data_IF_609922312327
#
_entry.id   IF_609922312327
#
_cell.length_a   1.000
_cell.length_b   1.000
_cell.length_c   1.000
_cell.angle_alpha   90.00
_cell.angle_beta   90.00
_cell.angle_gamma   90.00
#
_symmetry.space_group_name_H-M   'P 1'
#
loop_
_entity.id
_entity.type
_entity.pdbx_description
1 polymer ?
#
# COMPACT_ATOMS: atom_id res chain seq x y z
N UNK A 1 -1.85 -1.34 15.04
CA UNK A 1 -2.27 -1.09 14.47
C UNK A 1 -3.84 -1.56 13.72
N UNK A 2 -4.87 -0.59 13.18
CA UNK A 2 -6.22 -0.70 12.84
C UNK A 2 -5.77 -0.97 11.86
N UNK A 3 -7.03 -1.77 10.62
CA UNK A 3 -7.35 -2.33 9.81
C UNK A 3 -9.25 -2.41 9.41
N UNK A 4 -9.16 -1.33 8.07
CA UNK A 4 -10.37 -0.42 8.31
C UNK A 4 -11.25 -0.46 7.10
N UNK A 5 -11.97 -0.13 6.81
CA UNK A 5 -12.82 0.21 5.12
C UNK A 5 -12.54 -0.77 4.45
N UNK A 6 -13.20 -2.34 4.26
CA UNK A 6 -12.99 -3.25 3.41
C UNK A 6 -13.99 -3.51 2.20
N UNK A 7 -13.15 -3.40 1.20
CA UNK A 7 -14.02 -3.17 -0.12
C UNK A 7 -12.91 -3.91 -1.49
N UNK A 8 -14.05 -3.61 -2.21
CA UNK A 8 -13.08 -5.15 -3.29
C UNK A 8 -12.00 -4.33 -3.91
N UNK A 9 -10.85 -4.49 -4.16
CA UNK A 9 -10.00 -3.57 -4.83
C UNK A 9 -9.54 -4.95 -6.04
N UNK A 10 -9.29 -4.31 -7.09
CA UNK A 10 -8.37 -5.41 -8.21
C UNK A 10 -8.53 -6.67 -8.32
N UNK A 11 -10.00 -7.29 -7.69
CA UNK A 11 -10.68 -8.47 -7.79
C UNK A 11 -10.71 -9.35 -6.29
N UNK A 12 -9.85 -8.63 -5.60
CA UNK A 12 -10.17 -9.20 -4.33
C UNK A 12 -10.77 -8.25 -2.95
N UNK A 13 -10.93 -8.75 -2.03
CA UNK A 13 -11.73 -7.95 -0.60
C UNK A 13 -10.57 -8.17 0.33
N UNK A 14 -10.28 -6.84 0.46
CA UNK A 14 -9.01 -6.58 1.65
C UNK A 14 -9.66 -5.19 1.71
N UNK A 15 -8.66 -5.07 3.71
CA UNK A 15 -9.23 -3.37 3.72
C UNK A 15 -8.16 -2.18 3.43
N UNK A 16 -8.49 -1.46 2.75
CA UNK A 16 -8.40 0.00 2.03
C UNK A 16 -7.47 0.42 2.80
N UNK A 17 -8.01 0.86 4.05
CA UNK A 17 -7.26 1.68 4.98
C UNK A 17 -6.69 0.88 6.10
N UNK A 18 -5.53 1.66 6.56
CA UNK A 18 -4.47 0.88 7.97
C UNK A 18 -3.96 2.41 8.52
N UNK A 19 -4.34 2.28 9.83
CA UNK A 19 -4.10 3.07 11.16
C UNK A 19 -2.84 2.54 11.54
N UNK A 20 -1.57 3.33 11.66
CA UNK A 20 -0.49 2.85 12.56
C UNK A 20 -0.64 3.91 13.99
N UNK A 21 -0.52 3.20 14.82
CA UNK A 21 -0.10 3.85 16.45
C UNK A 21 0.96 3.93 16.92
N UNK A 22 2.24 4.45 16.74
CA UNK A 22 3.36 4.29 18.08
C UNK A 22 3.00 3.57 19.53
N UNK A 23 3.55 2.54 19.62
CA UNK A 23 3.16 2.23 21.18
C UNK A 23 4.21 3.39 21.85
N UNK A 24 5.02 3.55 21.87
CA UNK A 24 5.78 5.23 22.67
C UNK A 24 4.59 5.91 22.81
N UNK A 25 3.92 6.64 21.57
CA UNK A 25 3.42 7.52 21.12
C UNK A 25 1.91 7.45 20.37
N UNK A 26 1.11 7.33 22.12
CA UNK A 26 -0.56 7.57 21.06
C UNK A 26 -1.53 8.10 20.82
N UNK A 27 -0.65 8.96 20.84
CA UNK A 27 -1.26 10.73 19.91
C UNK A 27 -0.73 10.86 18.73
N UNK A 28 0.10 10.31 18.18
CA UNK A 28 0.62 9.83 16.72
C UNK A 28 -0.09 8.91 15.90
N UNK A 29 -0.63 8.64 14.66
CA UNK A 29 -0.42 7.83 13.88
C UNK A 29 -0.67 8.32 12.65
N UNK A 30 0.30 7.51 11.98
CA UNK A 30 0.09 6.85 9.78
C UNK A 30 -0.57 6.40 9.52
N UNK A 31 -1.46 7.00 8.56
CA UNK A 31 -2.95 6.55 8.09
C UNK A 31 -2.17 6.29 6.68
N UNK A 32 -2.51 4.97 5.91
CA UNK A 32 -2.51 4.71 4.97
C UNK A 32 -3.73 4.07 4.21
N UNK A 33 -3.88 4.91 3.19
CA UNK A 33 -5.21 4.50 1.91
C UNK A 33 -4.85 3.93 0.99
N UNK A 34 -5.35 3.09 0.76
CA UNK A 34 -5.59 2.10 -0.75
C UNK A 34 -6.14 2.90 -1.85
N UNK A 35 -6.22 3.93 -2.52
CA UNK A 35 -7.15 3.79 -3.57
C UNK A 35 -7.57 3.45 -4.57
N UNK A 36 -6.42 2.26 -5.51
CA UNK A 36 -6.58 1.73 -6.61
C UNK A 36 -5.26 0.73 -6.18
N UNK A 37 -5.56 -0.49 -7.13
CA UNK A 37 -4.64 -1.97 -6.73
C UNK A 37 -5.20 -2.56 -7.87
N UNK A 38 -4.05 -3.15 -8.94
CA UNK A 38 -4.42 -4.26 -9.68
C UNK A 38 -3.21 -5.27 -9.27
N UNK A 39 -3.95 -6.33 -9.94
CA UNK A 39 -3.09 -7.49 -9.47
C UNK A 39 -2.72 -8.35 -10.26
N UNK A 40 -1.72 -8.91 -10.30
CA UNK A 40 -1.00 -10.27 -11.58
C UNK A 40 -0.60 -8.96 -12.56
N UNK A 41 -0.13 -8.14 -13.33
CA UNK A 41 0.28 -7.22 -13.96
C UNK A 41 1.35 -7.50 -14.47
N UNK A 42 1.67 -8.07 -15.29
CA UNK A 42 2.85 -8.61 -16.01
C UNK A 42 3.93 -7.68 -16.44
N UNK A 43 4.13 -7.10 -15.12
CA UNK A 43 5.87 -6.56 -14.68
C UNK A 43 7.51 -7.21 -15.19
N UNK A 44 7.94 -6.92 -16.04
CA UNK A 44 9.28 -7.48 -16.57
C UNK A 44 10.11 -6.97 -15.19
N UNK A 45 10.62 -8.12 -15.34
CA UNK A 45 11.91 -8.20 -14.04
C UNK A 45 12.88 -7.21 -14.22
N UNK A 46 13.47 -6.42 -15.00
CA UNK A 46 14.08 -4.84 -15.19
C UNK A 46 13.71 -3.98 -14.28
N UNK A 47 12.12 -3.82 -14.07
CA UNK A 47 11.23 -3.05 -13.32
C UNK A 47 11.77 -2.90 -11.80
N UNK A 48 12.56 -4.22 -11.22
CA UNK A 48 12.95 -4.48 -10.08
C UNK A 48 14.78 -3.77 -10.17
N UNK A 49 15.31 -2.88 -10.68
CA UNK A 49 16.10 -2.46 -11.21
C UNK A 49 16.44 -0.99 -10.36
N UNK A 50 17.62 -0.95 -9.66
CA UNK A 50 18.05 0.30 -8.94
C UNK A 50 17.93 1.50 -10.41
N UNK A 51 18.68 0.88 -11.67
CA UNK A 51 18.84 2.23 -12.65
C UNK A 51 17.33 2.63 -13.16
N UNK A 52 16.23 1.63 -12.69
CA UNK A 52 15.07 2.36 -13.33
C UNK A 52 14.01 2.88 -12.09
N UNK A 53 14.76 2.54 -10.75
CA UNK A 53 14.23 3.94 -9.34
C UNK A 53 14.84 5.09 -9.84
N UNK A 54 16.06 5.28 -10.43
CA UNK A 54 16.45 6.54 -10.56
C UNK A 54 15.65 7.03 -11.52
N UNK A 55 14.71 6.34 -12.77
CA UNK A 55 13.91 7.23 -13.59
C UNK A 55 12.85 7.49 -13.39
N UNK A 56 11.92 6.48 -12.35
CA UNK A 56 10.82 7.15 -11.77
C UNK A 56 10.24 8.06 -11.16
N UNK A 57 9.62 9.02 -11.70
CA UNK A 57 9.27 10.10 -10.92
C UNK A 57 7.58 9.94 -10.75
#
# INVERSE_FOLDING_TARGET
MILSDIREMGGRTLPTRMEMIPADNPKQKTVIEYINQEFNIGLKEDFFSMQNMKRVR
#
